data_IF_228221775199
#
_entry.id   IF_228221775199
#
_cell.length_a   1.000
_cell.length_b   1.000
_cell.length_c   1.000
_cell.angle_alpha   90.00
_cell.angle_beta   90.00
_cell.angle_gamma   90.00
#
_symmetry.space_group_name_H-M   'P 1'
#
loop_
_entity.id
_entity.type
_entity.pdbx_description
1 polymer ?
#
# COMPACT_ATOMS: atom_id res chain seq x y z
N UNK A 1 7.50 12.50 11.58
CA UNK A 1 6.36 13.09 12.40
C UNK A 1 6.24 12.75 14.06
N UNK A 2 6.23 11.28 14.01
CA UNK A 2 6.37 11.32 15.78
C UNK A 2 7.27 11.23 16.64
N UNK A 3 8.34 11.74 15.98
CA UNK A 3 9.47 12.73 16.45
C UNK A 3 8.88 14.18 16.45
N UNK A 4 8.08 14.67 15.87
CA UNK A 4 7.82 16.02 16.20
C UNK A 4 7.06 16.30 17.33
N UNK A 5 5.80 14.87 17.31
CA UNK A 5 5.01 14.92 18.34
C UNK A 5 5.41 14.89 19.77
N UNK A 6 6.85 13.75 19.75
CA UNK A 6 7.50 13.63 21.19
C UNK A 6 8.05 14.69 21.77
N UNK A 7 8.68 15.62 20.25
CA UNK A 7 9.26 16.91 20.64
C UNK A 7 8.40 17.86 21.40
N UNK A 8 7.14 17.78 21.02
CA UNK A 8 6.30 19.04 21.58
C UNK A 8 5.09 18.78 22.86
N UNK A 9 5.67 17.85 22.99
CA UNK A 9 5.69 16.81 24.83
C UNK A 9 4.55 15.96 24.48
N UNK A 10 3.88 15.43 23.33
CA UNK A 10 2.95 14.41 23.22
C UNK A 10 3.40 13.19 23.44
N UNK A 11 2.89 12.20 24.85
CA UNK A 11 3.26 11.08 24.77
C UNK A 11 2.35 10.16 23.61
N UNK A 12 3.12 9.89 22.80
CA UNK A 12 2.88 8.49 21.91
C UNK A 12 3.06 6.80 22.38
N UNK A 13 1.36 6.46 22.59
CA UNK A 13 0.81 5.78 23.36
C UNK A 13 1.42 4.46 22.47
N UNK A 14 1.22 4.83 21.27
CA UNK A 14 0.70 3.45 20.77
C UNK A 14 1.85 4.07 19.00
N UNK A 15 2.67 2.86 18.19
CA UNK A 15 3.35 3.36 16.79
C UNK A 15 1.65 4.03 15.87
N UNK A 16 2.06 4.87 15.00
CA UNK A 16 1.36 4.38 14.03
C UNK A 16 1.38 3.21 13.18
N UNK A 17 -0.06 2.87 13.30
CA UNK A 17 -0.59 1.25 12.43
C UNK A 17 -1.38 2.20 10.94
N UNK A 18 -0.27 1.87 9.98
CA UNK A 18 -0.74 2.60 8.61
C UNK A 18 -2.07 1.86 8.57
N UNK A 19 -3.46 2.25 7.99
CA UNK A 19 -4.58 2.19 7.35
C UNK A 19 -4.61 1.71 5.77
N UNK A 20 -4.19 0.68 5.44
CA UNK A 20 -4.42 0.43 4.15
C UNK A 20 -5.87 0.67 3.68
N UNK A 21 -5.95 1.92 3.00
CA UNK A 21 -7.01 2.45 2.13
C UNK A 21 -7.12 1.99 0.85
N UNK A 22 -8.34 1.87 0.20
CA UNK A 22 -8.36 1.71 -1.52
C UNK A 22 -8.12 2.69 -2.18
N UNK A 23 -7.27 2.37 -3.02
CA UNK A 23 -7.27 3.75 -4.33
C UNK A 23 -8.51 3.53 -5.41
N UNK A 24 -9.09 2.35 -5.72
CA UNK A 24 -9.91 1.96 -6.55
C UNK A 24 -11.07 0.75 -6.35
N UNK A 25 -12.20 0.91 -6.46
CA UNK A 25 -13.13 0.07 -6.35
C UNK A 25 -12.88 -1.46 -6.22
N UNK A 26 -11.70 -2.02 -6.78
CA UNK A 26 -11.24 -3.63 -6.83
C UNK A 26 -11.24 -4.90 -5.45
N UNK A 27 -11.21 -4.18 -4.37
CA UNK A 27 -11.26 -5.06 -3.06
C UNK A 27 -12.39 -5.58 -3.18
N UNK A 28 -12.61 -6.75 -2.88
CA UNK A 28 -13.81 -7.73 -2.60
C UNK A 28 -14.41 -7.66 -1.01
N UNK A 29 -14.26 -6.78 0.16
CA UNK A 29 -14.80 -6.46 0.97
C UNK A 29 -15.77 -5.16 0.61
N UNK A 30 -17.10 -5.47 1.13
CA UNK A 30 -17.64 -3.99 0.74
C UNK A 30 -17.44 -2.44 1.13
N UNK A 31 -17.17 -2.55 2.47
CA UNK A 31 -16.48 -1.45 3.14
C UNK A 31 -15.71 -0.72 2.42
N UNK A 32 -14.43 -1.58 1.54
CA UNK A 32 -13.51 -1.45 1.09
C UNK A 32 -13.61 -0.50 -0.28
N UNK A 33 -14.63 -1.40 -1.06
CA UNK A 33 -14.68 -1.16 -1.90
C UNK A 33 -15.68 0.63 -2.33
N UNK A 34 -16.22 0.52 -0.86
CA UNK A 34 -16.76 1.95 -1.45
C UNK A 34 -15.80 3.12 -0.75
N UNK A 35 -14.95 2.81 -0.02
CA UNK A 35 -13.89 3.87 -0.03
C UNK A 35 -13.18 4.14 -1.28
N UNK A 36 -12.75 3.11 -1.79
CA UNK A 36 -12.30 2.93 -3.58
C UNK A 36 -13.03 3.83 -3.89
N UNK A 37 -14.37 3.49 -4.13
CA UNK A 37 -15.18 4.43 -5.22
C UNK A 37 -15.38 5.91 -5.06
N UNK A 38 -15.44 6.22 -3.47
CA UNK A 38 -15.40 7.45 -2.74
C UNK A 38 -14.10 8.61 -3.23
N UNK A 39 -12.99 7.64 -3.46
CA UNK A 39 -11.34 7.70 -3.72
C UNK A 39 -11.18 8.07 -5.37
N UNK A 40 -11.76 7.52 -6.31
CA UNK A 40 -11.95 7.87 -7.30
C UNK A 40 -11.35 9.32 -7.91
N UNK A 41 -11.98 9.95 -7.02
CA UNK A 41 -11.75 11.69 -7.93
C UNK A 41 -10.30 11.92 -7.57
N UNK A 42 -9.68 11.30 -6.68
CA UNK A 42 -8.66 11.59 -5.57
C UNK A 42 -6.91 10.90 -6.45
N UNK A 43 -7.59 10.24 -6.67
CA UNK A 43 -6.70 9.30 -7.36
C UNK A 43 -6.32 9.45 -8.71
N UNK A 44 -7.73 10.16 -9.77
CA UNK A 44 -7.63 11.07 -10.94
C UNK A 44 -6.60 12.51 -10.93
N UNK A 45 -7.18 12.99 -9.72
CA UNK A 45 -6.04 14.19 -9.56
C UNK A 45 -4.72 13.81 -9.15
N UNK A 46 -4.58 13.02 -8.36
CA UNK A 46 -3.07 12.48 -7.60
C UNK A 46 -1.91 11.73 -9.32
N UNK A 47 -3.08 10.94 -10.40
CA UNK A 47 -2.35 10.80 -11.42
C UNK A 47 -1.80 11.60 -12.21
N UNK A 48 -2.72 12.65 -12.25
CA UNK A 48 -1.77 13.63 -13.01
C UNK A 48 -0.84 14.86 -12.31
N UNK A 49 -1.33 15.16 -11.12
CA UNK A 49 -0.45 15.83 -10.45
C UNK A 49 1.32 15.32 -10.05
N UNK A 50 1.29 14.08 -9.56
CA UNK A 50 2.36 13.00 -9.78
C UNK A 50 2.86 13.20 -10.99
N UNK A 51 2.60 12.66 -12.36
CA UNK A 51 3.19 12.49 -13.28
C UNK A 51 3.20 14.03 -14.40
N UNK A 52 3.24 15.20 -13.89
CA UNK A 52 2.55 16.13 -15.10
C UNK A 52 4.83 16.63 -14.92
N UNK A 53 5.42 16.75 -13.69
CA UNK A 53 6.75 17.54 -13.99
C UNK A 53 7.72 16.35 -14.43
N UNK A 54 7.66 14.98 -13.79
CA UNK A 54 8.61 14.16 -14.21
C UNK A 54 8.27 13.21 -15.80
N UNK A 55 7.25 13.37 -16.34
CA UNK A 55 6.86 13.12 -17.72
C UNK A 55 7.24 13.82 -18.69
N UNK A 56 6.66 15.41 -18.11
CA UNK A 56 6.89 16.33 -19.25
C UNK A 56 8.75 16.93 -19.32
N UNK A 57 9.13 17.36 -18.35
CA UNK A 57 10.51 17.95 -17.98
C UNK A 57 11.21 16.62 -17.74
N UNK A 58 11.34 15.57 -17.40
CA UNK A 58 12.17 14.51 -16.78
C UNK A 58 12.67 14.06 -18.34
N UNK A 59 11.33 13.19 -18.48
CA UNK A 59 11.17 12.58 -19.78
C UNK A 59 11.49 13.31 -20.87
N UNK A 60 11.05 14.80 -21.06
CA UNK A 60 10.64 15.56 -22.24
C UNK A 60 9.52 15.43 -23.12
N UNK A 61 8.31 14.68 -22.27
CA UNK A 61 7.20 14.30 -23.55
C UNK A 61 6.80 15.62 -23.56
N UNK A 62 6.27 15.15 -24.69
CA UNK A 62 5.12 16.57 -25.27
C UNK A 62 3.99 16.37 -24.73
N UNK A 63 3.80 17.90 -23.80
CA UNK A 63 2.31 17.99 -23.36
C UNK A 63 1.12 16.84 -24.28
N UNK A 64 0.82 17.08 -25.17
CA UNK A 64 -0.29 16.26 -25.54
C UNK A 64 -0.66 14.59 -25.33
N UNK A 65 0.89 14.35 -25.90
CA UNK A 65 0.98 12.82 -24.79
C UNK A 65 1.00 11.97 -23.54
N UNK A 66 1.09 13.66 -22.95
CA UNK A 66 1.02 13.18 -21.65
C UNK A 66 -0.53 13.04 -21.02
N UNK A 67 -1.31 14.30 -21.74
CA UNK A 67 -2.88 14.34 -21.33
C UNK A 67 -3.53 13.20 -21.64
N UNK A 68 -2.78 12.59 -23.00
CA UNK A 68 -3.59 11.16 -23.59
C UNK A 68 -2.79 10.08 -22.70
N UNK A 69 -1.83 9.84 -21.82
CA UNK A 69 -1.68 9.32 -20.88
C UNK A 69 -2.04 8.76 -19.77
N UNK A 70 -1.99 9.78 -19.22
CA UNK A 70 -3.09 10.58 -17.96
C UNK A 70 -4.35 9.78 -17.76
N UNK A 71 -5.01 10.15 -19.04
CA UNK A 71 -6.61 10.06 -19.66
C UNK A 71 -6.87 8.21 -19.50
N UNK A 72 -5.26 7.72 -20.13
CA UNK A 72 -5.24 6.27 -20.28
C UNK A 72 -4.91 5.65 -18.75
N UNK A 73 -4.34 6.09 -17.49
CA UNK A 73 -3.93 5.71 -16.52
C UNK A 73 -5.60 6.15 -15.75
N UNK A 74 -5.60 6.85 -16.22
CA UNK A 74 -7.33 7.30 -15.18
C UNK A 74 -8.58 6.02 -15.39
N UNK A 75 -8.55 5.75 -16.85
CA UNK A 75 -9.43 4.79 -17.51
C UNK A 75 -8.99 3.63 -16.73
N UNK A 76 -7.98 3.24 -16.84
CA UNK A 76 -7.15 2.06 -16.07
C UNK A 76 -7.57 1.86 -14.64
N UNK A 77 -7.43 2.79 -13.62
CA UNK A 77 -7.47 2.93 -12.40
C UNK A 77 -8.84 2.77 -12.12
N UNK A 78 -10.08 3.11 -12.89
CA UNK A 78 -11.82 3.21 -12.60
C UNK A 78 -12.10 1.64 -13.01
N UNK A 79 -11.00 0.52 -13.49
CA UNK A 79 -11.72 -0.62 -14.36
C UNK A 79 -11.22 -1.65 -12.75
N UNK A 80 -12.19 -2.19 -11.86
CA UNK A 80 -12.09 -2.64 -10.92
C UNK A 80 -11.50 -4.36 -11.23
N UNK A 81 -11.51 -4.45 -12.67
CA UNK A 81 -10.33 -5.82 -13.01
C UNK A 81 -9.17 -5.60 -12.81
N UNK A 82 -8.70 -4.24 -13.34
CA UNK A 82 -7.07 -4.17 -13.05
C UNK A 82 -6.62 -3.94 -11.61
N UNK A 83 -5.68 -4.95 -11.12
CA UNK A 83 -5.41 -4.93 -9.64
C UNK A 83 -3.71 -4.62 -9.60
N UNK A 84 -3.26 -3.96 -8.96
CA UNK A 84 -1.77 -3.40 -8.25
C UNK A 84 -1.15 -5.35 -7.82
N UNK A 85 -0.74 -5.81 -8.28
CA UNK A 85 0.39 -6.92 -7.88
C UNK A 85 1.27 -6.28 -7.17
N UNK A 86 0.84 -6.47 -5.70
CA UNK A 86 2.16 -5.85 -4.30
C UNK A 86 2.92 -7.04 -5.03
N UNK A 87 4.26 -7.01 -5.58
CA UNK A 87 5.20 -7.72 -5.30
C UNK A 87 5.40 -7.52 -3.31
N UNK A 88 4.89 -8.57 -3.03
CA UNK A 88 4.82 -8.96 -1.34
C UNK A 88 6.90 -9.65 -1.22
N UNK A 89 7.74 -9.11 -1.13
CA UNK A 89 9.09 -9.41 -0.58
C UNK A 89 8.90 -10.72 0.31
N UNK A 90 9.08 -11.97 -0.13
CA UNK A 90 9.26 -13.23 0.95
C UNK A 90 10.15 -12.33 2.31
N UNK A 91 9.25 -12.52 3.30
CA UNK A 91 9.73 -11.60 4.37
C UNK A 91 10.73 -12.86 4.83
N UNK A 92 12.21 -12.30 4.47
CA UNK A 92 13.11 -13.49 5.45
C UNK A 92 13.31 -13.25 6.31
N UNK A 93 12.42 -14.58 7.04
CA UNK A 93 12.89 -14.44 8.62
C UNK A 93 14.06 -14.74 9.33
N UNK A 94 14.37 -13.79 9.65
CA UNK A 94 15.97 -13.06 9.99
C UNK A 94 15.56 -14.66 11.10
N UNK A 95 15.79 -15.18 11.69
CA UNK A 95 16.28 -16.48 12.87
C UNK A 95 17.31 -14.93 13.45
N UNK A 96 16.40 -14.00 14.85
CA UNK A 96 17.72 -13.52 15.63
C UNK A 96 18.26 -14.64 16.23
N UNK A 97 18.89 -15.17 16.47
CA UNK A 97 20.07 -16.10 16.81
C UNK A 97 19.60 -15.49 18.74
N UNK A 98 19.10 -15.28 19.48
CA UNK A 98 19.14 -15.11 20.89
C UNK A 98 20.09 -16.46 21.48
N UNK A 99 20.99 -16.06 21.47
CA UNK A 99 21.76 -16.56 22.76
C UNK A 99 21.69 -16.39 23.99
N UNK A 100 20.52 -17.11 24.25
CA UNK A 100 20.85 -17.09 26.14
C UNK A 100 19.59 -18.51 26.32
N UNK A 101 20.65 -19.85 26.94
CA UNK A 101 19.83 -19.78 27.52
C UNK A 101 18.49 -21.21 27.76
N UNK A 102 19.42 -22.45 27.50
CA UNK A 102 18.76 -24.11 28.18
C UNK A 102 17.50 -24.18 28.37
N UNK A 103 16.69 -24.68 27.93
CA UNK A 103 15.26 -25.24 28.61
C UNK A 103 14.54 -26.22 27.79
N UNK A 104 14.16 -27.10 28.04
CA UNK A 104 14.20 -28.77 26.96
C UNK A 104 12.60 -28.53 27.49
N UNK A 105 11.61 -28.89 26.59
CA UNK A 105 10.23 -29.77 26.81
C UNK A 105 9.76 -29.00 24.94
N UNK A 106 8.66 -29.88 24.45
CA UNK A 106 8.10 -31.20 24.19
C UNK A 106 6.38 -30.72 23.98
N UNK A 107 6.23 -30.21 22.75
CA UNK A 107 4.78 -30.45 21.86
C UNK A 107 4.71 -30.78 20.58
N UNK A 108 4.35 -31.76 20.36
CA UNK A 108 4.01 -31.89 18.63
C UNK A 108 2.52 -31.57 19.09
N UNK A 109 2.01 -31.08 17.78
CA UNK A 109 0.29 -31.04 17.60
C UNK A 109 0.03 -31.20 15.75
N UNK A 110 -0.67 -31.75 15.74
CA UNK A 110 -0.71 -32.71 13.96
C UNK A 110 -1.69 -31.83 12.81
N UNK A 111 -0.67 -32.47 11.86
CA UNK A 111 -1.68 -31.74 10.54
C UNK A 111 -3.05 -32.04 10.42
N UNK A 112 -4.12 -32.13 10.43
CA UNK A 112 -5.73 -31.62 9.70
C UNK A 112 -5.78 -31.14 8.91
N UNK A 113 -6.20 -31.28 7.45
CA UNK A 113 -6.62 -30.96 5.99
C UNK A 113 -8.17 -30.82 6.52
N UNK A 114 -8.94 -30.04 5.58
CA UNK A 114 -10.23 -29.93 5.15
C UNK A 114 -10.90 -28.74 5.69
N UNK A 115 -11.77 -28.14 5.26
CA UNK A 115 -12.56 -27.68 3.40
C UNK A 115 -12.34 -26.62 3.11
#
# INVERSE_FOLDING_TARGET
MANWMREAGFIVSQEPRPIPLATCGWPRSSAQREIGVANRENVRSLLSSMAAYPMTVFQGMASADFELLVAQARNEADNPRFKVRLYRPKATVGKICASTGKGRSGGRYDDHDEI
#
